data_IF_272115370700
#
_entry.id   IF_272115370700
#
_cell.length_a   1.000
_cell.length_b   1.000
_cell.length_c   1.000
_cell.angle_alpha   90.00
_cell.angle_beta   90.00
_cell.angle_gamma   90.00
#
_symmetry.space_group_name_H-M   'P 1'
#
loop_
_entity.id
_entity.type
_entity.pdbx_description
1 polymer ?
#
# COMPACT_ATOMS: atom_id res chain seq x y z
N UNK A 1 -10.72 9.24 17.98
CA UNK A 1 -10.35 9.69 16.61
C UNK A 1 -8.69 9.87 16.84
N UNK A 2 -7.99 8.54 16.96
CA UNK A 2 -6.22 9.19 16.77
C UNK A 2 -5.79 7.91 16.18
N UNK A 3 -7.03 7.11 15.60
CA UNK A 3 -6.07 6.13 14.83
C UNK A 3 -7.03 5.46 13.68
N UNK A 4 -6.61 5.53 12.99
CA UNK A 4 -7.31 5.35 11.52
C UNK A 4 -7.26 4.24 10.81
N UNK A 5 -7.69 3.43 10.30
CA UNK A 5 -7.00 2.49 9.66
C UNK A 5 -7.66 2.80 7.91
N UNK A 6 -6.59 2.67 7.13
CA UNK A 6 -6.49 3.46 5.49
C UNK A 6 -7.03 2.12 4.91
N UNK A 7 -5.83 0.92 5.29
CA UNK A 7 -6.09 -0.06 3.60
C UNK A 7 -5.44 -1.73 4.82
N UNK A 8 -5.56 -2.77 4.25
CA UNK A 8 -4.95 -4.23 4.60
C UNK A 8 -4.49 -4.96 3.55
N UNK A 9 -3.69 -5.61 3.58
CA UNK A 9 -3.43 -7.01 2.82
C UNK A 9 -3.46 -8.07 3.66
N UNK A 10 -2.69 -9.37 3.73
CA UNK A 10 -3.27 -10.61 4.20
C UNK A 10 -2.09 -10.42 5.26
N UNK A 11 -1.14 -9.87 5.28
CA UNK A 11 -0.09 -9.89 6.69
C UNK A 11 0.65 -8.22 6.71
N UNK A 12 -0.27 -7.22 6.24
CA UNK A 12 0.06 -5.90 6.64
C UNK A 12 -1.18 -5.06 6.57
N UNK A 13 -0.99 -3.87 7.44
CA UNK A 13 -2.11 -3.00 7.89
C UNK A 13 -1.26 -1.33 7.57
N UNK A 14 -2.11 -0.78 7.31
CA UNK A 14 -1.62 0.84 7.14
C UNK A 14 -2.84 1.51 7.70
N UNK A 15 -2.20 2.43 8.81
CA UNK A 15 -3.04 3.03 9.84
C UNK A 15 -2.30 4.95 9.52
N UNK A 16 -3.58 5.59 9.52
CA UNK A 16 -2.88 7.23 9.89
C UNK A 16 -3.36 7.39 11.31
N UNK A 17 -2.10 7.67 12.09
CA UNK A 17 -1.80 7.73 13.52
C UNK A 17 -1.97 9.31 13.98
N UNK A 18 -2.73 10.04 14.94
CA UNK A 18 -2.48 11.27 14.89
C UNK A 18 -1.37 11.71 16.06
N UNK A 19 -0.67 12.37 15.20
CA UNK A 19 0.51 13.17 16.35
C UNK A 19 0.66 14.60 16.52
N UNK A 20 1.63 14.96 16.64
CA UNK A 20 2.45 16.54 16.92
C UNK A 20 3.07 17.08 15.45
N UNK A 21 2.09 17.99 15.14
CA UNK A 21 2.68 18.43 13.08
C UNK A 21 3.88 18.90 13.94
N UNK A 22 4.71 19.30 14.83
CA UNK A 22 5.88 20.05 15.02
C UNK A 22 7.09 18.37 15.31
N UNK A 23 6.56 17.58 15.37
CA UNK A 23 7.23 16.26 15.56
C UNK A 23 7.21 15.50 14.15
N UNK A 24 8.65 14.68 14.20
CA UNK A 24 8.44 13.69 12.99
C UNK A 24 7.79 12.81 12.92
N UNK A 25 7.43 12.24 11.76
CA UNK A 25 6.66 10.76 11.50
C UNK A 25 7.23 9.57 12.37
N UNK A 26 8.41 9.26 12.60
CA UNK A 26 9.09 8.73 14.24
C UNK A 26 8.47 9.06 15.43
N UNK A 27 7.51 9.85 15.68
CA UNK A 27 6.76 9.88 16.88
C UNK A 27 5.96 8.68 17.11
N UNK A 28 5.89 7.94 16.20
CA UNK A 28 5.26 6.43 16.49
C UNK A 28 4.18 6.52 17.30
N UNK A 29 3.44 6.02 18.19
CA UNK A 29 2.25 6.00 18.82
C UNK A 29 2.31 6.84 20.68
N UNK A 30 3.51 7.56 20.27
CA UNK A 30 3.67 8.34 21.48
C UNK A 30 2.67 9.29 22.11
N UNK A 31 1.97 10.15 21.13
CA UNK A 31 0.92 10.90 21.42
C UNK A 31 -0.65 10.65 21.74
N UNK A 32 -0.59 9.12 20.90
CA UNK A 32 -2.49 8.49 21.12
C UNK A 32 -2.42 7.62 21.90
N UNK A 33 -1.57 7.16 23.01
CA UNK A 33 -1.18 6.54 24.17
C UNK A 33 -1.81 7.38 25.06
N UNK A 34 -3.46 6.62 25.81
CA UNK A 34 -3.75 7.64 26.96
C UNK A 34 -3.19 6.71 28.14
N UNK A 35 -3.03 5.90 28.35
CA UNK A 35 -2.40 4.92 29.71
C UNK A 35 -1.03 4.07 29.16
N UNK A 36 0.28 5.70 29.26
CA UNK A 36 1.55 5.26 29.57
C UNK A 36 2.09 3.82 30.15
N UNK A 37 1.37 3.51 31.26
CA UNK A 37 1.75 2.44 32.15
C UNK A 37 1.74 1.21 31.45
N UNK A 38 -0.14 1.37 31.36
CA UNK A 38 -0.28 0.15 30.58
C UNK A 38 0.38 -0.09 29.35
N UNK A 39 0.73 1.02 28.37
CA UNK A 39 1.32 0.62 27.16
C UNK A 39 2.74 -0.08 27.23
N UNK A 40 3.44 0.57 28.63
CA UNK A 40 4.38 0.34 28.33
C UNK A 40 5.04 -1.43 28.91
N UNK A 41 3.99 -1.38 30.17
CA UNK A 41 4.21 -3.33 30.93
C UNK A 41 3.68 -4.16 29.39
N UNK A 42 3.28 -3.99 28.50
CA UNK A 42 2.08 -4.96 27.51
C UNK A 42 3.30 -4.84 26.01
N UNK A 43 3.63 -3.49 25.90
CA UNK A 43 4.39 -3.45 24.25
C UNK A 43 4.91 -4.65 24.32
N UNK A 44 5.95 -5.02 24.68
CA UNK A 44 6.47 -6.16 24.69
C UNK A 44 6.08 -7.37 24.20
N UNK A 45 5.21 -7.71 24.48
CA UNK A 45 4.05 -9.42 23.80
C UNK A 45 3.88 -8.90 22.39
N UNK A 46 3.34 -7.90 21.94
CA UNK A 46 3.20 -7.22 20.34
C UNK A 46 4.07 -6.76 19.96
N UNK A 47 5.10 -5.85 20.36
CA UNK A 47 6.10 -5.46 19.52
C UNK A 47 7.78 -6.18 19.69
N UNK A 48 8.82 -6.04 18.98
CA UNK A 48 10.27 -6.10 19.20
C UNK A 48 10.29 -5.15 20.40
N UNK A 49 11.30 -5.84 21.08
CA UNK A 49 11.91 -5.27 22.62
C UNK A 49 12.81 -4.62 22.34
N UNK A 50 13.50 -4.81 21.62
CA UNK A 50 14.59 -4.24 21.09
C UNK A 50 14.64 -2.30 20.14
N UNK A 51 15.57 -1.72 20.67
CA UNK A 51 14.95 -0.28 20.45
C UNK A 51 15.62 -0.36 19.10
N UNK A 52 15.36 -1.44 18.30
CA UNK A 52 15.48 -1.27 16.61
C UNK A 52 14.15 -1.59 16.03
N UNK A 53 12.98 -0.77 16.24
CA UNK A 53 11.56 -1.25 15.76
C UNK A 53 11.27 -1.79 14.33
N UNK A 54 11.93 -1.43 13.34
CA UNK A 54 12.26 -1.25 11.68
C UNK A 54 12.72 -2.18 11.73
N UNK A 55 14.10 -3.15 12.20
CA UNK A 55 15.20 -4.40 11.72
C UNK A 55 15.08 -6.12 11.94
N UNK A 56 13.59 -5.96 13.53
CA UNK A 56 13.57 -7.32 13.73
C UNK A 56 11.88 -7.35 13.79
N UNK A 57 11.58 -8.70 13.21
CA UNK A 57 10.34 -9.47 13.48
C UNK A 57 10.52 -10.37 14.78
N UNK A 58 9.20 -9.88 15.57
CA UNK A 58 8.74 -11.03 16.47
C UNK A 58 7.98 -11.85 15.75
N UNK A 59 7.99 -13.24 16.07
CA UNK A 59 7.20 -13.96 16.27
C UNK A 59 5.63 -13.91 16.86
N UNK A 60 4.86 -14.21 16.01
CA UNK A 60 3.43 -14.11 16.45
C UNK A 60 3.12 -12.36 16.68
N UNK A 61 4.26 -11.30 16.48
CA UNK A 61 4.11 -10.03 16.81
C UNK A 61 4.20 -8.99 15.53
N UNK A 62 3.57 -7.90 15.98
CA UNK A 62 3.26 -7.18 14.83
C UNK A 62 5.15 -6.05 14.45
N UNK A 63 5.03 -5.81 12.95
CA UNK A 63 6.48 -5.08 13.15
C UNK A 63 6.05 -4.03 11.96
N UNK A 64 7.05 -2.78 12.63
CA UNK A 64 6.52 -1.31 12.25
C UNK A 64 7.78 -1.38 10.81
N UNK A 65 6.79 -1.99 9.59
CA UNK A 65 7.82 -2.02 8.59
C UNK A 65 8.13 -0.65 7.79
N UNK A 66 7.28 0.48 7.96
CA UNK A 66 7.23 1.53 6.69
C UNK A 66 6.62 2.56 7.82
N UNK A 67 7.30 3.90 7.94
CA UNK A 67 6.68 4.93 8.15
C UNK A 67 6.68 6.27 6.95
N UNK A 68 5.60 6.99 7.09
CA UNK A 68 5.38 7.98 5.51
C UNK A 68 4.22 8.87 6.11
N UNK A 69 4.50 10.25 5.81
CA UNK A 69 3.49 11.30 6.02
C UNK A 69 2.12 11.38 4.96
N UNK A 70 2.07 10.74 4.11
CA UNK A 70 0.82 10.64 3.27
C UNK A 70 0.77 9.33 2.40
N UNK A 71 -0.46 8.72 2.88
CA UNK A 71 -0.75 7.70 1.86
C UNK A 71 -2.26 7.68 1.22
N UNK A 72 -2.25 7.74 0.24
CA UNK A 72 -3.89 7.38 -0.58
C UNK A 72 -3.89 6.47 -0.90
N UNK A 73 -5.24 5.52 -0.35
CA UNK A 73 -5.49 4.17 -1.06
C UNK A 73 -6.47 4.69 -1.52
N UNK A 74 -6.95 4.29 -3.05
CA UNK A 74 -8.08 4.32 -4.45
C UNK A 74 -9.07 3.23 -4.01
N UNK A 75 -8.32 1.60 -3.85
CA UNK A 75 -9.35 0.05 -4.14
C UNK A 75 -8.27 -0.51 -3.16
N UNK A 76 -8.51 -1.61 -2.80
CA UNK A 76 -7.71 -3.41 -2.31
C UNK A 76 -6.52 -2.95 -3.19
N UNK A 77 -5.48 -3.04 -2.70
CA UNK A 77 -3.86 -3.33 -3.33
C UNK A 77 -3.56 -2.35 -4.26
N UNK A 78 -3.99 -1.44 -4.14
CA UNK A 78 -3.87 -0.21 -5.23
C UNK A 78 -3.53 0.93 -4.52
N UNK A 79 -2.57 1.33 -3.89
CA UNK A 79 -2.26 2.58 -3.02
C UNK A 79 -0.84 3.55 -3.54
N UNK A 80 -0.68 4.81 -2.90
CA UNK A 80 0.50 5.38 -2.63
C UNK A 80 0.55 5.34 -1.89
N UNK A 81 2.05 5.53 -1.26
CA UNK A 81 2.45 5.55 0.26
C UNK A 81 4.17 6.34 -0.28
N UNK A 82 4.21 7.83 0.52
CA UNK A 82 5.19 8.82 0.57
C UNK A 82 5.71 8.27 1.84
N UNK A 83 6.79 7.82 1.59
CA UNK A 83 7.63 7.29 3.36
C UNK A 83 9.06 8.49 3.42
N UNK A 84 9.55 8.27 4.53
CA UNK A 84 10.53 8.89 4.96
C UNK A 84 12.10 8.43 4.17
N UNK A 85 11.94 7.52 3.48
CA UNK A 85 12.73 7.17 2.60
C UNK A 85 12.66 7.14 0.84
N UNK A 86 11.50 6.65 0.45
CA UNK A 86 11.04 6.47 -0.93
C UNK A 86 9.22 6.45 -1.31
N UNK A 87 9.07 6.94 -2.36
CA UNK A 87 7.36 6.92 -2.75
C UNK A 87 7.48 5.58 -3.39
N UNK A 88 5.91 5.09 -2.93
CA UNK A 88 6.25 3.95 -3.30
C UNK A 88 4.13 4.25 -3.72
N UNK A 89 4.35 3.42 -4.88
CA UNK A 89 3.16 3.08 -5.61
C UNK A 89 2.88 1.35 -6.23
N UNK A 90 1.89 0.95 -5.01
CA UNK A 90 1.61 -0.40 -5.13
C UNK A 90 0.29 -0.49 -5.95
N UNK A 91 0.20 -1.26 -6.86
CA UNK A 91 -0.47 -1.50 -7.74
C UNK A 91 -0.92 -2.83 -8.37
N UNK A 92 -2.09 -3.48 -8.50
CA UNK A 92 -1.59 -5.07 -8.45
C UNK A 92 -2.77 -5.38 -9.72
N UNK A 93 -2.34 -6.09 -10.64
CA UNK A 93 -2.51 -6.83 -11.77
C UNK A 93 -2.26 -6.03 -13.38
N UNK A 94 -1.22 -5.20 -12.93
CA UNK A 94 -0.19 -4.52 -13.76
C UNK A 94 1.12 -4.81 -13.90
N UNK A 95 1.62 -4.98 -15.31
CA UNK A 95 3.13 -4.74 -15.20
C UNK A 95 3.86 -3.31 -15.40
N UNK A 96 4.01 -2.56 -14.27
CA UNK A 96 4.74 -1.51 -13.64
C UNK A 96 5.79 -0.96 -14.53
N UNK A 97 6.41 -2.35 -15.29
CA UNK A 97 7.59 -1.49 -16.18
C UNK A 97 7.59 -1.13 -17.67
N UNK A 98 6.36 -1.53 -17.77
CA UNK A 98 5.67 -1.66 -18.98
C UNK A 98 5.04 -0.18 -19.30
N UNK A 99 4.12 -0.16 -17.99
CA UNK A 99 3.15 1.25 -17.91
C UNK A 99 4.04 2.11 -16.30
N UNK A 100 4.52 3.29 -17.32
CA UNK A 100 5.07 4.16 -15.59
C UNK A 100 3.86 4.84 -15.55
N UNK A 101 3.44 4.58 -14.38
CA UNK A 101 2.28 5.04 -13.21
C UNK A 101 3.06 6.17 -12.41
N UNK A 102 2.44 7.16 -12.05
CA UNK A 102 3.11 8.44 -11.70
C UNK A 102 1.98 8.80 -10.51
N UNK A 103 2.16 9.32 -9.13
CA UNK A 103 1.01 10.12 -8.08
C UNK A 103 -0.01 10.93 -8.53
N UNK A 104 0.55 11.53 -9.51
CA UNK A 104 -0.48 12.04 -10.51
C UNK A 104 -1.53 11.57 -10.93
N UNK A 105 -1.19 9.97 -11.81
CA UNK A 105 -2.39 9.27 -11.99
C UNK A 105 -3.09 8.90 -10.79
N UNK A 106 -3.31 9.05 -9.69
CA UNK A 106 -3.79 7.80 -8.18
C UNK A 106 -4.29 9.75 -8.11
N UNK A 107 -3.84 11.02 -8.28
CA UNK A 107 -4.93 11.48 -7.70
C UNK A 107 -5.68 12.69 -8.47
N UNK A 108 -5.50 11.97 -9.94
CA UNK A 108 -6.53 12.32 -11.03
C UNK A 108 -7.57 11.56 -11.00
N UNK A 109 -7.41 9.91 -10.60
CA UNK A 109 -8.15 9.04 -10.39
C UNK A 109 -9.25 9.07 -9.18
N UNK A 110 -8.77 9.83 -8.23
CA UNK A 110 -9.81 10.38 -7.03
C UNK A 110 -10.83 11.44 -7.76
N UNK A 111 -10.16 12.13 -9.09
CA UNK A 111 -10.91 12.93 -9.32
C UNK A 111 -12.18 12.44 -10.76
N UNK A 112 -11.90 11.17 -10.56
CA UNK A 112 -13.03 10.38 -11.23
C UNK A 112 -12.48 9.74 -12.81
N UNK A 113 -10.95 9.96 -12.92
CA UNK A 113 -10.55 9.82 -13.97
C UNK A 113 -10.04 8.32 -14.21
N UNK A 114 -9.96 7.31 -15.22
CA UNK A 114 -9.91 6.14 -15.39
C UNK A 114 -8.77 6.15 -16.28
N UNK A 115 -7.47 5.30 -15.61
CA UNK A 115 -6.22 5.22 -16.24
C UNK A 115 -6.84 4.01 -16.68
N UNK A 116 -6.51 3.41 -18.13
CA UNK A 116 -5.93 1.91 -18.97
C UNK A 116 -4.58 1.97 -18.90
N UNK A 117 -4.29 0.65 -18.77
CA UNK A 117 -2.87 -0.08 -19.19
C UNK A 117 -2.96 -0.76 -19.93
N UNK A 118 -1.91 -1.41 -20.92
CA UNK A 118 -1.90 -2.69 -21.87
C UNK A 118 -1.25 -3.50 -20.83
N UNK A 119 -1.51 -4.60 -20.47
CA UNK A 119 -0.15 -5.78 -20.26
C UNK A 119 -0.05 -7.02 -21.08
N UNK A 120 1.19 -7.08 -21.20
CA UNK A 120 1.67 -8.38 -21.97
C UNK A 120 1.46 -9.45 -21.56
N UNK A 121 0.93 -10.51 -21.98
CA UNK A 121 1.02 -12.05 -21.21
C UNK A 121 1.12 -12.39 -22.31
N UNK A 122 2.08 -13.89 -21.62
CA UNK A 122 2.28 -14.95 -22.89
C UNK A 122 0.65 -16.27 -22.50
N UNK A 123 0.56 -17.04 -23.70
CA UNK A 123 -1.09 -17.52 -23.37
C UNK A 123 -0.31 -18.78 -24.10
N UNK A 124 -1.05 -20.17 -23.20
CA UNK A 124 -0.83 -20.77 -24.38
C UNK A 124 -2.04 -21.55 -24.67
N UNK A 125 -2.62 -22.15 -25.89
CA UNK A 125 -3.85 -22.60 -26.18
C UNK A 125 -3.29 -23.56 -27.32
N UNK A 126 -3.57 -25.19 -27.26
CA UNK A 126 -3.53 -26.07 -27.76
C UNK A 126 -2.32 -26.17 -28.49
N UNK A 127 -1.19 -26.43 -27.43
CA UNK A 127 0.07 -26.56 -27.61
C UNK A 127 0.75 -25.46 -28.52
N UNK A 128 0.17 -24.56 -29.00
CA UNK A 128 0.47 -23.37 -29.34
C UNK A 128 0.83 -22.10 -28.17
N UNK A 129 2.07 -21.51 -28.32
CA UNK A 129 2.27 -20.30 -27.48
C UNK A 129 1.58 -19.09 -28.11
N UNK A 130 1.42 -18.03 -27.98
CA UNK A 130 1.12 -16.59 -28.37
C UNK A 130 1.11 -15.80 -27.35
N UNK A 131 1.43 -14.50 -27.66
CA UNK A 131 1.38 -13.28 -26.86
C UNK A 131 0.44 -12.50 -26.83
N UNK A 132 -0.27 -12.33 -25.97
CA UNK A 132 -1.35 -11.31 -26.15
C UNK A 132 -1.39 -10.24 -25.17
N UNK A 133 -2.02 -9.28 -25.81
CA UNK A 133 -2.21 -7.51 -25.14
C UNK A 133 -3.35 -7.59 -24.65
N UNK A 134 -3.64 -7.27 -23.23
CA UNK A 134 -4.57 -6.94 -22.09
C UNK A 134 -4.78 -5.71 -21.88
N UNK A 135 -6.16 -5.01 -22.46
CA UNK A 135 -5.94 -3.60 -21.64
C UNK A 135 -6.74 -3.61 -19.97
N UNK A 136 -6.04 -3.32 -19.38
CA UNK A 136 -6.91 -2.56 -18.10
C UNK A 136 -7.31 -1.68 -17.53
N UNK A 137 -8.30 -1.83 -17.11
CA UNK A 137 -9.03 -0.21 -16.32
C UNK A 137 -7.81 -0.83 -14.95
N UNK A 138 -6.96 0.37 -14.71
CA UNK A 138 -6.14 0.09 -13.52
C UNK A 138 -6.84 0.78 -12.15
N UNK A 139 -6.65 2.13 -12.26
CA UNK A 139 -7.42 3.28 -11.54
C UNK A 139 -8.47 3.75 -12.02
N UNK A 140 -9.56 3.02 -10.89
CA UNK A 140 -10.91 2.85 -11.71
C UNK A 140 -11.74 3.95 -10.56
N UNK A 141 -11.35 4.05 -9.13
CA UNK A 141 -11.46 4.85 -7.75
C UNK A 141 -13.09 3.70 -7.62
N UNK A 142 -13.12 2.87 -8.30
CA UNK A 142 -14.07 1.79 -7.56
C UNK A 142 -13.65 -0.58 -8.30
N UNK A 143 -14.15 -0.84 -7.13
CA UNK A 143 -14.12 -2.27 -7.08
C UNK A 143 -14.08 -2.77 -8.04
N UNK A 144 -13.93 -2.31 -9.28
CA UNK A 144 -13.98 -3.50 -10.94
C UNK A 144 -12.96 -3.44 -11.59
N UNK A 145 -12.35 -4.83 -11.92
CA UNK A 145 -11.56 -5.07 -12.69
C UNK A 145 -12.44 -5.18 -14.06
N UNK A 146 -11.86 -4.54 -14.81
CA UNK A 146 -12.47 -4.61 -16.32
C UNK A 146 -11.03 -5.00 -17.03
N UNK A 147 -11.34 -6.04 -17.72
CA UNK A 147 -9.75 -5.97 -19.06
C UNK A 147 -10.66 -6.77 -20.15
N UNK A 148 -10.17 -6.01 -21.20
CA UNK A 148 -10.88 -6.18 -22.66
C UNK A 148 -9.53 -7.26 -23.39
N UNK A 149 -10.29 -8.01 -24.13
CA UNK A 149 -8.79 -9.13 -24.53
C UNK A 149 -8.86 -8.73 -25.80
N UNK A 150 -7.79 -8.66 -26.73
CA UNK A 150 -7.13 -8.39 -28.63
C UNK A 150 -6.07 -9.41 -28.39
N UNK A 151 -6.27 -10.27 -29.29
CA UNK A 151 -5.31 -11.38 -29.57
C UNK A 151 -4.34 -10.66 -30.63
N UNK A 152 -2.98 -10.59 -30.75
CA UNK A 152 -2.07 -10.08 -31.59
C UNK A 152 -1.20 -10.97 -32.63
#
# INVERSE_FOLDING_TARGET
>A
NRFHFIEGDTDSMYFAVAGDINQPTSQGFTHIIIDQNFYRDNYKYYFPTTNNLKEQKKLLGLSIEKEGDIMIAVSPKNYYINTVADEIIKLKGINQKQNVITKQNIIDCIGGNIMKCENMRLGQKDGIMSKLAQTKNVLTGIHTKASDYVDL
#
